data_IF_753278612528
#
_entry.id   IF_753278612528
#
_cell.length_a   1.000
_cell.length_b   1.000
_cell.length_c   1.000
_cell.angle_alpha   90.00
_cell.angle_beta   90.00
_cell.angle_gamma   90.00
#
_symmetry.space_group_name_H-M   'P 1'
#
loop_
_entity.id
_entity.type
_entity.pdbx_description
1 polymer ?
#
# COMPACT_ATOMS: atom_id res chain seq x y z
N UNK A 1 -3.84 -7.73 -30.07
CA UNK A 1 -2.89 -7.24 -29.15
C UNK A 1 -3.34 -6.93 -27.96
N UNK A 2 -2.59 -7.56 -27.09
CA UNK A 2 -3.30 -7.43 -25.56
C UNK A 2 -2.47 -6.56 -24.43
N UNK A 3 -3.15 -5.54 -23.76
CA UNK A 3 -2.32 -4.99 -23.12
C UNK A 3 -2.25 -5.28 -21.74
N UNK A 4 -1.08 -5.39 -21.29
CA UNK A 4 -1.25 -5.77 -19.64
C UNK A 4 -0.50 -4.39 -19.11
N UNK A 5 -1.69 -4.19 -17.71
CA UNK A 5 -0.99 -3.28 -16.60
C UNK A 5 -0.52 -4.21 -15.72
N UNK A 6 0.81 -4.25 -14.80
CA UNK A 6 1.42 -4.85 -14.14
C UNK A 6 1.50 -4.02 -12.88
N UNK A 7 0.63 -4.30 -11.67
CA UNK A 7 1.10 -3.80 -10.26
C UNK A 7 1.60 -4.64 -9.44
N UNK A 8 2.93 -4.43 -9.04
CA UNK A 8 3.75 -5.25 -8.15
C UNK A 8 3.44 -4.48 -6.70
N UNK A 9 3.17 -3.10 -6.72
CA UNK A 9 3.21 -2.94 -5.29
C UNK A 9 1.60 -1.18 -5.78
N UNK A 10 1.52 -0.76 -4.54
CA UNK A 10 0.86 0.30 -4.20
C UNK A 10 0.95 1.66 -5.00
N UNK A 11 2.40 1.89 -5.34
CA UNK A 11 2.88 3.14 -6.26
C UNK A 11 3.59 2.51 -7.62
N UNK A 12 3.76 1.63 -7.67
CA UNK A 12 3.99 0.96 -9.22
C UNK A 12 3.49 0.73 -10.34
N UNK A 13 3.38 1.65 -11.33
CA UNK A 13 2.38 0.61 -12.72
C UNK A 13 3.03 0.32 -13.93
N UNK A 14 3.25 -0.62 -14.45
CA UNK A 14 3.84 -0.90 -15.58
C UNK A 14 3.06 -1.26 -16.91
N UNK A 15 3.04 -0.82 -17.77
CA UNK A 15 2.68 -1.10 -19.02
C UNK A 15 3.45 -1.53 -20.19
N UNK A 16 2.44 -2.84 -20.21
CA UNK A 16 3.59 -3.55 -21.25
C UNK A 16 2.32 -4.33 -22.58
N UNK A 17 2.93 -4.94 -23.71
CA UNK A 17 2.35 -5.42 -24.68
C UNK A 17 2.66 -6.61 -24.76
N UNK A 18 1.41 -7.37 -25.07
CA UNK A 18 1.30 -9.12 -25.58
C UNK A 18 0.99 -9.75 -26.71
N UNK A 19 1.77 -10.33 -27.20
CA UNK A 19 1.24 -10.62 -28.65
C UNK A 19 0.57 -11.55 -28.52
N UNK A 20 0.09 -12.79 -27.27
CA UNK A 20 -0.83 -13.65 -27.37
C UNK A 20 -1.78 -12.60 -26.79
N UNK A 21 -2.94 -13.80 -26.71
CA UNK A 21 -4.61 -13.50 -26.75
C UNK A 21 -4.25 -13.16 -25.52
N UNK A 22 -5.74 -12.48 -24.77
CA UNK A 22 -5.99 -11.95 -23.40
C UNK A 22 -6.15 -13.32 -22.90
N UNK A 23 -6.59 -14.40 -23.37
CA UNK A 23 -7.07 -16.00 -22.23
C UNK A 23 -5.64 -16.69 -22.27
N UNK A 24 -5.13 -16.92 -23.50
CA UNK A 24 -4.02 -17.68 -23.30
C UNK A 24 -2.99 -17.13 -22.48
N UNK A 25 -2.98 -15.14 -22.25
CA UNK A 25 -2.22 -14.87 -21.18
C UNK A 25 -2.68 -15.29 -20.03
N UNK A 26 -3.87 -15.12 -19.56
CA UNK A 26 -4.32 -15.91 -18.42
C UNK A 26 -4.32 -16.87 -17.97
N UNK A 27 -4.20 -18.11 -18.90
CA UNK A 27 -3.56 -18.85 -18.83
C UNK A 27 -2.21 -19.07 -18.15
N UNK A 28 -1.78 -18.84 -18.95
CA UNK A 28 0.11 -18.45 -18.64
C UNK A 28 0.63 -17.91 -17.12
N UNK A 29 -0.63 -16.98 -17.00
CA UNK A 29 -0.74 -16.38 -15.68
C UNK A 29 -0.82 -17.69 -15.00
N UNK A 30 -2.09 -17.83 -14.44
CA UNK A 30 -2.79 -18.92 -13.86
C UNK A 30 -1.71 -20.28 -13.73
N UNK A 31 -1.09 -20.39 -14.48
CA UNK A 31 -0.46 -21.64 -14.63
C UNK A 31 1.39 -21.35 -14.06
N UNK A 32 1.91 -19.92 -13.62
CA UNK A 32 2.74 -19.61 -13.20
C UNK A 32 3.74 -19.59 -13.87
N UNK A 33 3.48 -20.04 -15.42
CA UNK A 33 4.50 -19.29 -16.64
C UNK A 33 5.08 -18.40 -17.07
N UNK A 34 4.29 -17.18 -16.97
CA UNK A 34 4.17 -15.88 -17.30
C UNK A 34 5.08 -15.19 -15.82
N UNK A 35 6.32 -14.12 -16.35
CA UNK A 35 7.12 -13.46 -16.24
C UNK A 35 6.81 -12.06 -16.23
N UNK A 36 7.01 -11.80 -14.89
CA UNK A 36 7.22 -9.69 -14.93
C UNK A 36 8.58 -9.66 -15.45
N UNK A 37 8.50 -8.61 -15.98
CA UNK A 37 10.02 -7.84 -16.32
C UNK A 37 10.83 -7.68 -15.26
N UNK A 38 12.38 -7.31 -15.70
CA UNK A 38 13.37 -7.46 -14.67
C UNK A 38 12.71 -6.06 -13.77
N UNK A 39 12.90 -6.03 -12.69
CA UNK A 39 14.25 -6.44 -11.78
C UNK A 39 13.03 -7.33 -11.12
N UNK A 40 11.29 -7.11 -11.39
CA UNK A 40 10.59 -8.05 -10.60
C UNK A 40 10.67 -9.51 -10.59
N UNK A 41 11.14 -10.15 -12.08
CA UNK A 41 11.26 -11.81 -12.38
C UNK A 41 12.40 -12.42 -10.94
N UNK A 42 13.39 -12.01 -11.03
CA UNK A 42 14.45 -11.86 -9.85
C UNK A 42 13.81 -11.79 -8.47
N UNK A 43 13.40 -10.84 -8.49
CA UNK A 43 12.71 -10.46 -6.99
C UNK A 43 11.73 -11.69 -6.57
N UNK A 44 10.93 -11.88 -7.33
CA UNK A 44 9.43 -13.17 -7.22
C UNK A 44 9.74 -14.40 -6.71
N UNK A 45 10.66 -14.41 -8.06
CA UNK A 45 11.46 -16.03 -7.96
C UNK A 45 12.25 -15.89 -6.76
N UNK A 46 13.13 -15.34 -6.06
CA UNK A 46 13.48 -15.52 -4.65
C UNK A 46 12.74 -15.83 -3.46
N UNK A 47 11.96 -14.80 -3.58
CA UNK A 47 10.77 -15.05 -2.30
C UNK A 47 9.55 -15.88 -2.79
N UNK A 48 9.04 -16.46 -3.96
CA UNK A 48 7.66 -16.77 -4.21
C UNK A 48 8.17 -18.96 -4.84
N UNK A 49 7.80 -19.47 -3.53
CA UNK A 49 7.80 -21.42 -4.28
C UNK A 49 6.59 -21.52 -5.57
N UNK A 50 5.37 -20.52 -4.85
CA UNK A 50 4.62 -20.65 -6.24
C UNK A 50 4.36 -19.59 -6.87
N UNK A 51 2.98 -19.92 -8.32
CA UNK A 51 2.72 -18.91 -8.82
C UNK A 51 2.08 -17.39 -7.64
N UNK A 52 2.89 -16.19 -7.58
CA UNK A 52 2.65 -14.94 -6.81
C UNK A 52 1.25 -14.29 -7.07
N UNK A 53 1.24 -14.26 -8.30
CA UNK A 53 0.20 -13.91 -9.72
C UNK A 53 -1.38 -13.74 -9.77
N UNK A 54 -2.02 -13.11 -9.82
CA UNK A 54 -3.49 -12.93 -10.02
C UNK A 54 -3.30 -12.25 -10.83
N UNK A 55 -4.21 -12.86 -12.67
CA UNK A 55 -4.72 -11.75 -13.37
C UNK A 55 -6.63 -11.56 -13.32
N UNK A 56 -6.32 -10.16 -13.94
CA UNK A 56 -8.14 -10.00 -14.55
C UNK A 56 -8.19 -8.87 -15.64
N UNK A 57 -8.86 -10.19 -16.62
CA UNK A 57 -9.38 -9.82 -17.58
C UNK A 57 -10.63 -8.65 -17.86
N UNK A 58 -10.12 -7.27 -18.78
CA UNK A 58 -11.37 -6.50 -19.11
C UNK A 58 -11.29 -6.22 -20.45
N UNK A 59 -11.78 -6.54 -21.50
CA UNK A 59 -11.62 -6.16 -22.81
C UNK A 59 -10.05 -6.84 -23.09
N UNK A 60 -9.65 -6.49 -23.92
CA UNK A 60 -8.14 -6.40 -24.20
C UNK A 60 -7.38 -6.07 -23.68
N UNK A 61 -7.88 -5.69 -22.38
CA UNK A 61 -6.67 -5.53 -21.26
C UNK A 61 -6.92 -6.57 -20.40
N UNK A 62 -5.14 -6.95 -19.55
CA UNK A 62 -5.06 -7.92 -18.44
C UNK A 62 -4.65 -6.85 -17.76
N UNK A 63 -4.81 -7.22 -16.14
CA UNK A 63 -4.09 -6.58 -15.26
C UNK A 63 -3.44 -7.48 -14.14
N UNK A 64 -2.43 -7.51 -13.92
CA UNK A 64 -1.66 -8.34 -13.19
C UNK A 64 -1.63 -7.54 -11.63
N UNK A 65 -1.29 -8.45 -10.97
CA UNK A 65 -1.30 -7.93 -9.36
C UNK A 65 -0.60 -9.17 -8.58
N UNK A 66 -0.23 -9.11 -7.41
CA UNK A 66 0.11 -9.65 -6.34
C UNK A 66 -1.53 -10.82 -6.33
N UNK A 67 -1.46 -11.94 -5.47
CA UNK A 67 -2.80 -12.78 -5.16
C UNK A 67 -2.15 -12.25 -3.66
N UNK A 68 -3.27 -12.11 -2.97
CA UNK A 68 -3.36 -11.88 -1.36
C UNK A 68 -2.82 -12.33 -0.68
N UNK A 69 -2.00 -13.58 -0.68
CA UNK A 69 -1.45 -14.34 0.25
C UNK A 69 0.29 -13.79 -0.26
N UNK A 70 0.34 -13.87 -1.54
CA UNK A 70 2.05 -13.27 -1.75
C UNK A 70 1.68 -12.31 -1.52
N UNK A 71 1.18 -10.99 -1.89
CA UNK A 71 1.09 -9.38 -0.98
C UNK A 71 1.74 -9.87 0.45
N UNK A 72 0.61 -10.28 0.83
CA UNK A 72 0.78 -10.41 2.22
C UNK A 72 2.18 -10.96 3.18
N UNK A 73 2.77 -12.02 2.53
CA UNK A 73 4.18 -12.53 2.55
C UNK A 73 5.48 -11.80 2.39
N UNK A 74 5.12 -10.77 1.64
CA UNK A 74 6.14 -9.79 1.44
C UNK A 74 5.73 -7.77 1.93
N UNK A 75 4.80 -8.03 2.27
CA UNK A 75 4.61 -6.68 3.07
C UNK A 75 3.73 -5.87 1.81
N UNK A 76 3.52 -6.30 1.07
CA UNK A 76 2.84 -4.84 0.26
C UNK A 76 1.49 -5.68 -0.20
N UNK A 77 0.81 -6.10 0.61
CA UNK A 77 -0.97 -6.16 0.34
C UNK A 77 -1.59 -5.08 1.05
N UNK A 78 -2.82 -4.85 0.64
CA UNK A 78 -3.91 -3.96 1.08
C UNK A 78 -4.11 -4.58 2.69
N UNK A 79 -3.30 -3.84 3.43
CA UNK A 79 -3.10 -3.50 4.98
C UNK A 79 -4.68 -3.93 5.56
N UNK A 80 -5.25 -5.25 5.48
CA UNK A 80 -5.61 -6.20 6.27
C UNK A 80 -4.87 -6.39 7.31
N UNK A 81 -5.44 -6.26 8.56
CA UNK A 81 -4.82 -5.91 10.03
C UNK A 81 -4.08 -7.35 10.39
N UNK A 82 -3.19 -7.85 9.94
CA UNK A 82 -1.60 -8.86 10.34
C UNK A 82 -2.54 -8.82 11.91
N UNK A 83 -1.97 -10.20 12.45
CA UNK A 83 -2.62 -10.55 13.24
C UNK A 83 -1.26 -9.98 14.60
N UNK A 84 -0.82 -8.30 14.60
CA UNK A 84 0.15 -7.72 15.67
C UNK A 84 -0.74 -6.38 15.01
N UNK A 85 -2.24 -5.87 15.12
CA UNK A 85 -2.74 -4.62 15.29
C UNK A 85 -1.91 -3.52 15.25
N UNK A 86 -0.80 -2.92 14.15
CA UNK A 86 -0.69 -1.79 13.85
C UNK A 86 -1.00 -1.19 12.37
N UNK A 87 -1.66 -0.08 12.64
CA UNK A 87 -2.31 0.32 11.28
C UNK A 87 -1.22 0.73 10.53
N UNK A 88 -0.37 0.32 9.15
CA UNK A 88 0.29 0.70 8.59
C UNK A 88 0.39 2.16 8.33
N UNK A 89 0.81 3.02 8.86
CA UNK A 89 0.70 4.67 8.46
C UNK A 89 1.94 4.73 7.68
N UNK A 90 2.19 5.52 5.97
CA UNK A 90 2.79 5.74 5.43
C UNK A 90 3.78 6.83 6.08
N UNK A 91 4.96 6.84 6.20
CA UNK A 91 6.41 7.63 6.87
C UNK A 91 5.42 9.08 7.27
N UNK A 92 4.75 9.66 6.02
CA UNK A 92 4.25 11.12 6.24
C UNK A 92 2.88 11.46 6.84
N UNK A 93 2.43 10.28 6.95
CA UNK A 93 1.30 10.18 8.32
C UNK A 93 1.62 9.85 9.65
N UNK A 94 2.78 9.09 10.00
CA UNK A 94 4.14 9.33 11.10
C UNK A 94 4.01 10.25 11.64
N UNK A 95 4.88 11.09 10.82
CA UNK A 95 5.49 12.25 11.12
C UNK A 95 4.16 13.29 11.22
N UNK A 96 2.95 13.22 10.84
CA UNK A 96 1.78 14.34 10.89
C UNK A 96 1.40 13.47 12.40
N UNK A 97 0.99 12.14 12.90
CA UNK A 97 0.76 11.60 13.89
C UNK A 97 2.03 12.10 15.08
N UNK A 98 3.41 12.36 15.22
CA UNK A 98 3.73 12.59 15.97
C UNK A 98 3.56 13.97 16.76
N UNK A 99 3.23 15.07 15.09
CA UNK A 99 3.11 16.36 15.92
C UNK A 99 1.80 16.59 16.21
N UNK A 100 0.99 15.69 16.01
CA UNK A 100 -0.48 15.69 16.79
C UNK A 100 -0.13 15.02 18.04
N UNK A 101 0.58 14.34 18.34
CA UNK A 101 1.15 13.88 19.68
C UNK A 101 1.77 14.51 20.85
N UNK A 102 2.88 15.45 19.74
CA UNK A 102 3.45 16.89 20.90
C UNK A 102 2.26 17.87 21.18
N UNK A 103 1.46 17.52 20.49
CA UNK A 103 0.44 19.04 20.45
C UNK A 103 0.36 20.05 19.59
N UNK A 104 0.99 19.53 18.53
CA UNK A 104 1.52 20.52 17.14
C UNK A 104 -0.04 20.92 16.76
N UNK A 105 -0.09 22.30 16.63
CA UNK A 105 -0.95 22.55 15.91
C UNK A 105 -1.27 22.27 14.01
N UNK A 106 -2.22 22.23 13.38
CA UNK A 106 -2.08 21.76 12.14
C UNK A 106 -0.92 22.80 11.53
N UNK A 107 -0.92 24.08 11.57
CA UNK A 107 0.19 24.80 11.06
C UNK A 107 1.11 25.21 11.50
N UNK A 108 1.43 24.73 12.86
CA UNK A 108 2.84 24.19 13.21
C UNK A 108 3.23 22.88 12.47
N UNK A 109 2.44 21.91 12.72
CA UNK A 109 2.88 20.65 11.77
C UNK A 109 3.12 20.99 10.00
N UNK A 110 2.63 21.68 9.63
CA UNK A 110 2.16 22.32 8.38
C UNK A 110 4.14 23.00 7.64
N UNK A 111 4.23 23.73 8.41
CA UNK A 111 5.30 24.67 8.72
C UNK A 111 6.58 23.71 8.80
N UNK A 112 6.63 22.80 10.46
CA UNK A 112 7.70 21.71 10.26
C UNK A 112 7.82 20.65 9.10
N UNK A 113 7.02 20.52 8.43
CA UNK A 113 7.07 19.27 7.20
C UNK A 113 7.39 19.65 6.11
N UNK A 114 7.17 21.18 5.73
CA UNK A 114 7.27 21.83 4.73
C UNK A 114 5.51 21.96 3.58
N UNK A 115 5.11 21.53 4.19
CA UNK A 115 3.27 21.42 3.65
C UNK A 115 2.38 22.52 3.69
N UNK A 116 1.27 22.42 3.16
CA UNK A 116 0.28 23.50 3.44
C UNK A 116 -0.76 22.77 4.44
N UNK A 117 -1.35 23.93 5.17
CA UNK A 117 -2.80 23.27 6.62
C UNK A 117 -3.29 22.60 6.02
N UNK A 118 -3.66 22.56 4.33
CA UNK A 118 -4.91 21.21 4.04
C UNK A 118 -4.36 20.19 3.67
N UNK A 119 -2.86 19.93 3.28
CA UNK A 119 -2.80 19.07 3.21
C UNK A 119 -2.37 18.24 4.68
N UNK A 120 -1.93 18.85 5.53
CA UNK A 120 -1.97 18.26 6.59
C UNK A 120 -3.56 17.69 7.49
N UNK A 121 -3.92 18.65 7.44
CA UNK A 121 -5.93 18.00 7.46
C UNK A 121 -6.15 16.54 6.41
N UNK A 122 -5.54 16.71 5.19
CA UNK A 122 -5.93 15.38 4.63
C UNK A 122 -5.53 14.37 5.09
N UNK A 123 -3.52 14.47 5.74
CA UNK A 123 -3.24 13.70 6.89
C UNK A 123 -3.84 13.05 7.53
N UNK A 124 -4.64 14.34 8.21
CA UNK A 124 -5.01 13.74 9.80
C UNK A 124 -6.87 12.94 9.59
N UNK A 125 -7.39 13.54 8.32
CA UNK A 125 -8.52 12.65 8.05
C UNK A 125 -8.27 11.37 7.73
N UNK A 126 -7.20 11.02 7.04
CA UNK A 126 -6.59 9.64 6.74
C UNK A 126 -6.06 8.74 8.07
N UNK A 127 -5.75 9.53 9.04
CA UNK A 127 -5.14 8.85 10.17
C UNK A 127 -6.49 8.41 10.97
N UNK A 128 -7.53 9.59 10.69
CA UNK A 128 -8.10 9.37 12.01
C UNK A 128 -8.99 8.11 11.49
N UNK A 129 -9.12 7.80 9.65
CA UNK A 129 -10.20 7.00 9.22
C UNK A 129 -9.54 5.23 9.77
N UNK A 130 -7.99 5.42 9.36
CA UNK A 130 -7.49 4.12 9.91
C UNK A 130 -7.45 3.75 11.41
N UNK A 131 -7.10 4.75 12.38
CA UNK A 131 -7.39 4.49 13.68
C UNK A 131 -8.69 4.23 14.06
N UNK A 132 -9.99 4.72 13.07
CA UNK A 132 -11.15 4.85 13.50
C UNK A 132 -11.31 5.99 14.74
N UNK A 133 -10.77 6.57 14.61
CA UNK A 133 -10.93 7.71 15.55
C UNK A 133 -11.50 9.29 15.17
N UNK A 134 -12.83 9.38 15.86
CA UNK A 134 -13.92 10.49 15.79
C UNK A 134 -12.71 12.12 16.00
N UNK A 135 -12.04 11.90 16.61
CA UNK A 135 -11.38 12.89 16.91
C UNK A 135 -9.70 13.30 17.02
N UNK A 136 -9.36 14.20 17.45
CA UNK A 136 -7.81 14.51 16.82
C UNK A 136 -7.40 13.93 18.54
N UNK A 137 -7.91 14.20 19.44
CA UNK A 137 -7.37 13.56 20.77
C UNK A 137 -7.64 11.91 20.89
N UNK A 138 -8.62 11.81 20.32
CA UNK A 138 -9.15 10.06 19.94
C UNK A 138 -8.16 9.42 19.10
N UNK A 139 -7.52 10.22 18.19
CA UNK A 139 -6.58 9.39 17.63
C UNK A 139 -4.93 9.30 17.81
N UNK A 140 -4.77 10.21 18.86
CA UNK A 140 -3.71 10.25 19.57
C UNK A 140 -3.51 8.82 20.12
N UNK A 141 -4.82 9.18 21.15
CA UNK A 141 -5.08 8.00 22.12
C UNK A 141 -4.63 7.25 21.61
N UNK A 142 -5.37 6.60 20.82
CA UNK A 142 -5.35 4.84 19.71
C UNK A 142 -3.87 4.81 19.40
N UNK A 143 -3.24 5.73 18.80
CA UNK A 143 -2.17 5.73 18.18
C UNK A 143 -1.11 5.36 19.62
N UNK A 144 -1.21 5.48 20.75
CA UNK A 144 -0.45 5.45 22.10
C UNK A 144 -1.27 4.25 22.39
N UNK A 145 -1.87 3.65 22.79
CA UNK A 145 -2.14 2.33 22.77
C UNK A 145 -1.86 1.09 21.82
N UNK A 146 -1.41 1.66 20.60
CA UNK A 146 -0.82 0.41 19.74
C UNK A 146 0.47 1.12 20.05
N UNK A 147 1.05 1.62 20.52
CA UNK A 147 2.86 1.76 20.59
C UNK A 147 3.22 2.73 19.27
N UNK A 148 2.69 3.50 18.63
CA UNK A 148 3.18 4.22 17.56
C UNK A 148 3.88 5.47 17.91
N UNK A 149 3.17 6.01 19.09
CA UNK A 149 3.90 7.52 19.39
C UNK A 149 3.47 7.33 20.83
N UNK A 150 4.79 8.30 21.61
CA UNK A 150 4.59 8.24 22.72
C UNK A 150 4.20 9.23 23.49
N UNK A 151 3.74 8.96 24.81
CA UNK A 151 2.89 10.48 25.54
C UNK A 151 4.09 11.71 26.23
N UNK A 152 3.99 12.66 25.51
CA UNK A 152 4.38 14.13 26.07
C UNK A 152 3.73 14.41 27.90
N UNK A 153 4.93 13.67 28.79
CA UNK A 153 4.63 13.98 29.84
C UNK A 153 4.78 15.62 30.55
#
# INVERSE_FOLDING_TARGET
MTHIIFLPDDHTLLQLEAAETTEELLASIGSGRWRPPEPYASIFSANFQGNPFCAVRQGSLVVVMLSRTAAAAIGLGPDLPDAGNRPAFSPRQMEVLHGLAEGQTTRQIAARLGLTPRMVQYHVSEIKRHLGARSRAQSVSRAQALGMVRRKV
#
